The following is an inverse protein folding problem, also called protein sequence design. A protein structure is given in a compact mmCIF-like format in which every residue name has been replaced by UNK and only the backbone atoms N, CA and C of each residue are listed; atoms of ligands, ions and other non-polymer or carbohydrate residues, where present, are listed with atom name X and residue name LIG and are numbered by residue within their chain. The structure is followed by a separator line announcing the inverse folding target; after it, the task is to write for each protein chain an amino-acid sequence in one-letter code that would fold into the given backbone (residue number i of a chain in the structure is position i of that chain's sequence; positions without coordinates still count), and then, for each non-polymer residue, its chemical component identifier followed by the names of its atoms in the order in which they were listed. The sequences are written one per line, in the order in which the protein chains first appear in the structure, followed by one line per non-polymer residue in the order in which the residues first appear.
data_IF_605704297175
#
_entry.id   IF_605704297175
#
_cell.length_a   1.000
_cell.length_b   1.000
_cell.length_c   1.000
_cell.angle_alpha   90.00
_cell.angle_beta   90.00
_cell.angle_gamma   90.00
#
_symmetry.space_group_name_H-M   'P 1'
#
loop_
_entity.id
_entity.type
_entity.pdbx_description
1 polymer ?
#
# COMPACT_ATOMS: atom_id res chain seq x y z
N UNK A 1 0.08 -13.19 -12.86
CA UNK A 1 -0.79 -12.19 -13.88
C UNK A 1 -0.07 -10.89 -13.45
N UNK A 2 0.94 -9.91 -14.35
CA UNK A 2 1.61 -8.46 -13.84
C UNK A 2 0.67 -7.78 -14.24
N UNK A 3 1.38 -6.44 -13.86
CA UNK A 3 0.67 -5.44 -14.51
C UNK A 3 1.85 -4.48 -14.28
N UNK A 4 1.69 -3.89 -15.49
CA UNK A 4 2.87 -2.97 -16.33
C UNK A 4 2.20 -1.72 -16.03
N UNK A 5 2.38 -0.45 -15.83
CA UNK A 5 2.09 1.20 -15.75
C UNK A 5 3.53 1.73 -17.27
N UNK A 6 2.33 2.36 -18.05
CA UNK A 6 2.75 3.44 -19.28
C UNK A 6 2.59 4.68 -18.79
N UNK A 7 3.73 5.46 -18.84
CA UNK A 7 3.24 6.87 -19.18
C UNK A 7 3.04 7.59 -20.30
N UNK A 8 2.11 8.68 -20.52
CA UNK A 8 1.82 9.14 -21.70
C UNK A 8 0.57 8.50 -22.48
N UNK A 9 -0.11 7.20 -21.99
CA UNK A 9 -1.29 7.01 -22.71
C UNK A 9 -2.57 7.77 -22.63
N UNK A 10 -2.94 8.48 -23.38
CA UNK A 10 -3.78 9.86 -23.73
C UNK A 10 -5.53 9.46 -24.62
N UNK A 11 -4.99 8.50 -24.96
CA UNK A 11 -6.83 8.19 -25.76
C UNK A 11 -6.37 6.61 -26.29
N UNK A 12 -7.16 5.95 -26.60
CA UNK A 12 -7.64 4.99 -27.43
C UNK A 12 -6.59 4.17 -28.48
N UNK A 13 -5.85 5.48 -29.21
CA UNK A 13 -4.96 5.25 -29.96
C UNK A 13 -3.24 4.81 -29.51
N UNK A 14 -3.24 5.15 -28.38
CA UNK A 14 -1.97 4.85 -27.75
C UNK A 14 -2.64 3.43 -26.67
N UNK A 15 -3.85 2.97 -26.34
CA UNK A 15 -4.17 1.67 -25.73
C UNK A 15 -4.02 0.52 -27.34
N UNK A 16 -4.11 1.15 -28.42
CA UNK A 16 -3.85 -0.17 -29.08
C UNK A 16 -2.51 -0.32 -29.82
N UNK A 17 -1.58 1.04 -30.26
CA UNK A 17 0.25 1.03 -29.79
C UNK A 17 0.65 0.33 -29.11
N UNK A 18 0.18 0.32 -27.63
CA UNK A 18 0.75 0.08 -26.26
C UNK A 18 0.75 -1.78 -26.58
N UNK A 19 -0.66 -1.83 -27.02
CA UNK A 19 -1.36 -3.99 -26.96
C UNK A 19 -0.33 -4.47 -28.17
N UNK A 20 -0.01 -3.42 -29.32
CA UNK A 20 0.49 -4.81 -30.79
C UNK A 20 2.14 -4.29 -30.12
N UNK A 21 2.80 -3.54 -29.67
CA UNK A 21 4.14 -3.32 -28.80
C UNK A 21 4.88 -4.67 -27.87
N UNK A 22 3.35 -4.84 -27.02
CA UNK A 22 3.52 -6.09 -26.15
C UNK A 22 2.96 -7.04 -26.63
N UNK A 23 2.56 -7.41 -28.14
CA UNK A 23 2.38 -8.55 -28.67
C UNK A 23 3.49 -8.82 -29.17
N UNK A 24 4.20 -7.65 -30.09
CA UNK A 24 5.34 -8.14 -31.00
C UNK A 24 7.05 -8.40 -29.84
N UNK A 25 6.62 -8.37 -28.73
CA UNK A 25 7.78 -8.68 -27.86
C UNK A 25 7.34 -10.03 -26.91
N UNK A 26 6.19 -10.47 -27.35
CA UNK A 26 5.89 -11.78 -27.27
C UNK A 26 5.34 -11.56 -25.66
N UNK A 27 4.25 -10.61 -25.45
CA UNK A 27 3.74 -10.21 -24.19
C UNK A 27 2.30 -10.68 -24.44
N UNK A 28 1.28 -11.16 -23.62
CA UNK A 28 -0.22 -10.71 -23.92
C UNK A 28 -1.03 -10.23 -23.14
N UNK A 29 -1.43 -8.77 -23.75
CA UNK A 29 -2.08 -7.90 -23.00
C UNK A 29 -3.61 -8.75 -22.37
N UNK A 30 -4.02 -9.11 -21.40
CA UNK A 30 -5.13 -9.23 -20.88
C UNK A 30 -6.38 -7.78 -20.92
N UNK A 31 -5.80 -6.87 -20.58
CA UNK A 31 -6.68 -5.43 -20.49
C UNK A 31 -5.69 -4.27 -20.53
N UNK A 32 -5.99 -3.85 -21.56
CA UNK A 32 -5.34 -2.33 -21.60
C UNK A 32 -5.94 -1.26 -21.51
N UNK A 33 -5.54 -0.20 -20.21
CA UNK A 33 -6.09 1.00 -19.74
C UNK A 33 -5.32 2.21 -19.88
N UNK A 34 -5.84 3.44 -19.81
CA UNK A 34 -5.11 4.70 -19.77
C UNK A 34 -3.82 4.85 -19.33
N UNK A 35 -2.37 4.26 -18.78
CA UNK A 35 -1.45 4.12 -18.32
C UNK A 35 -1.06 2.57 -17.06
N UNK A 36 -1.89 1.45 -17.56
CA UNK A 36 -2.40 0.49 -16.66
C UNK A 36 -2.09 -0.95 -18.13
N UNK A 37 -1.94 -1.63 -18.06
CA UNK A 37 -1.50 -2.72 -18.70
C UNK A 37 -1.84 -3.86 -17.56
N UNK A 38 -2.65 -4.58 -18.19
CA UNK A 38 -2.42 -6.01 -17.43
C UNK A 38 -1.98 -7.50 -18.53
N UNK A 39 -1.33 -8.10 -17.50
CA UNK A 39 -0.58 -9.17 -18.81
C UNK A 39 -0.93 -10.49 -17.94
N UNK A 40 -1.04 -11.91 -18.35
CA UNK A 40 -1.14 -12.79 -18.76
C UNK A 40 0.37 -13.90 -17.31
N UNK A 41 1.31 -13.35 -18.03
CA UNK A 41 2.72 -13.99 -17.98
C UNK A 41 3.37 -12.65 -17.00
N UNK A 42 4.63 -13.30 -16.47
CA UNK A 42 5.35 -12.32 -15.72
C UNK A 42 6.79 -12.04 -17.01
N UNK A 43 6.72 -11.08 -17.10
CA UNK A 43 7.84 -10.55 -18.54
C UNK A 43 9.14 -10.72 -17.54
N UNK A 44 10.18 -11.82 -18.63
CA UNK A 44 11.37 -11.70 -18.08
C UNK A 44 12.73 -10.09 -18.58
N UNK A 45 13.41 -9.91 -17.77
CA UNK A 45 14.47 -9.09 -18.00
C UNK A 45 14.78 -8.34 -19.02
N UNK A 46 14.77 -9.21 -20.18
CA UNK A 46 14.93 -8.94 -21.50
C UNK A 46 13.73 -8.61 -22.34
N UNK A 47 12.41 -9.20 -22.15
CA UNK A 47 11.39 -8.97 -22.63
C UNK A 47 11.36 -7.35 -22.38
N UNK A 48 11.14 -6.67 -20.76
CA UNK A 48 11.04 -5.57 -20.56
C UNK A 48 12.14 -4.84 -20.75
N UNK A 49 13.08 -5.24 -21.40
CA UNK A 49 14.17 -4.13 -21.77
C UNK A 49 13.64 -3.99 -23.12
N UNK A 50 13.01 -5.03 -24.03
CA UNK A 50 13.27 -4.79 -25.23
C UNK A 50 11.64 -3.88 -25.95
N UNK A 51 10.74 -4.11 -24.64
CA UNK A 51 9.16 -3.67 -24.37
C UNK A 51 9.82 -1.68 -23.87
N UNK A 52 10.51 -1.72 -22.89
CA UNK A 52 11.22 -0.13 -22.67
C UNK A 52 11.61 0.43 -23.80
N UNK A 53 12.70 0.01 -25.21
CA UNK A 53 13.07 0.28 -25.77
C UNK A 53 12.19 1.00 -27.09
N UNK A 54 11.18 -0.19 -27.08
CA UNK A 54 9.75 0.11 -28.43
C UNK A 54 9.14 0.88 -28.10
N UNK A 55 8.53 1.73 -26.78
CA UNK A 55 7.80 1.99 -25.88
C UNK A 55 8.21 3.18 -25.97
N UNK A 56 9.68 3.41 -25.97
CA UNK A 56 10.29 4.65 -25.78
C UNK A 56 10.01 5.67 -27.26
N UNK A 57 10.50 4.80 -28.15
CA UNK A 57 10.34 4.94 -29.59
C UNK A 57 9.17 5.59 -30.50
N UNK A 58 7.95 5.12 -29.34
CA UNK A 58 6.55 5.58 -29.72
C UNK A 58 6.14 6.57 -29.08
N UNK A 59 7.07 7.60 -28.21
CA UNK A 59 6.66 8.21 -27.44
C UNK A 59 6.46 8.28 -25.73
N UNK A 60 6.26 6.80 -25.33
CA UNK A 60 5.68 6.15 -24.28
C UNK A 60 7.05 5.89 -23.25
N UNK A 61 6.76 5.92 -22.16
CA UNK A 61 7.32 5.42 -20.95
C UNK A 61 7.37 4.44 -19.72
N UNK A 62 7.36 3.05 -19.80
CA UNK A 62 7.23 1.98 -19.01
C UNK A 62 7.74 2.15 -17.57
N UNK A 63 7.12 2.50 -17.23
CA UNK A 63 7.74 2.94 -15.33
C UNK A 63 8.01 1.69 -14.74
N UNK A 64 9.41 1.63 -13.99
CA UNK A 64 9.78 0.44 -13.63
C UNK A 64 8.69 -0.06 -12.38
N UNK A 65 8.37 -1.09 -12.24
CA UNK A 65 7.93 -1.79 -11.74
C UNK A 65 8.25 -1.93 -10.02
N UNK A 66 9.74 -1.74 -9.84
CA UNK A 66 10.25 -1.62 -8.81
C UNK A 66 9.65 -0.65 -7.67
N UNK A 67 9.19 0.55 -8.49
CA UNK A 67 8.74 1.41 -7.28
C UNK A 67 7.44 0.73 -6.40
N UNK A 68 6.37 0.00 -7.73
CA UNK A 68 5.21 -0.38 -6.99
C UNK A 68 5.58 -1.40 -6.59
N UNK A 69 6.76 -2.48 -6.17
CA UNK A 69 7.33 -3.44 -5.83
C UNK A 69 7.61 -3.05 -4.30
N UNK A 70 8.36 -1.87 -3.77
CA UNK A 70 8.68 -1.39 -3.12
C UNK A 70 7.52 -0.71 -1.67
N UNK A 71 6.52 -0.42 -2.55
CA UNK A 71 5.34 0.44 -1.86
C UNK A 71 4.56 -1.08 -1.26
N UNK A 72 4.32 -2.05 -1.84
CA UNK A 72 3.84 -3.34 -1.49
C UNK A 72 4.25 -3.82 -0.55
N UNK A 73 5.73 -4.25 -0.75
CA UNK A 73 6.40 -4.26 0.69
C UNK A 73 6.42 -3.78 1.66
N UNK A 74 6.63 -2.25 1.96
CA UNK A 74 5.80 -1.21 2.60
C UNK A 74 4.85 -1.69 3.32
N UNK A 75 3.80 -1.79 2.74
CA UNK A 75 2.86 -1.95 3.57
C UNK A 75 2.40 -3.44 3.84
N UNK A 76 3.25 -4.30 3.15
CA UNK A 76 3.04 -5.83 3.77
C UNK A 76 3.91 -5.99 5.13
N UNK A 77 4.60 -4.90 5.02
CA UNK A 77 5.83 -5.26 6.35
C UNK A 77 4.77 -4.39 7.61
N UNK A 78 4.13 -2.89 7.22
CA UNK A 78 3.44 -2.68 7.94
C UNK A 78 1.97 -3.64 8.48
N UNK A 79 1.40 -4.17 7.86
CA UNK A 79 0.05 -5.25 7.72
C UNK A 79 0.66 -6.21 8.88
N UNK A 80 1.77 -7.12 8.65
CA UNK A 80 2.74 -7.65 9.53
C UNK A 80 2.55 -6.91 10.75
N UNK A 81 3.40 -5.65 11.12
CA UNK A 81 3.47 -5.41 12.18
C UNK A 81 2.86 -5.56 13.32
N UNK A 82 1.65 -4.62 12.46
CA UNK A 82 0.20 -4.37 13.34
C UNK A 82 -0.65 -5.68 13.15
N UNK A 83 -0.94 -6.34 12.00
CA UNK A 83 -2.05 -7.55 12.70
C UNK A 83 -1.42 -8.76 13.17
N UNK A 84 0.32 -9.43 12.94
CA UNK A 84 0.92 -10.90 13.30
C UNK A 84 1.40 -10.36 14.59
N UNK A 85 2.18 -9.04 14.99
CA UNK A 85 2.77 -8.73 16.14
C UNK A 85 2.24 -7.43 17.08
N UNK A 86 0.77 -7.63 17.30
CA UNK A 86 0.18 -6.70 18.09
C UNK A 86 0.51 -5.46 18.18
N UNK A 87 1.80 -4.85 16.83
CA UNK A 87 2.39 -3.33 17.29
C UNK A 87 3.62 -3.76 18.30
N UNK A 88 3.88 -5.07 18.19
CA UNK A 88 4.83 -5.18 19.63
C UNK A 88 6.45 -4.88 18.36
N UNK A 89 6.98 -4.15 18.53
CA UNK A 89 8.09 -3.65 17.69
C UNK A 89 9.65 -3.37 18.85
N UNK A 90 10.25 -4.07 19.24
CA UNK A 90 11.50 -3.38 19.98
C UNK A 90 12.19 -2.13 19.48
N UNK A 91 11.90 -1.66 18.67
CA UNK A 91 12.64 -0.75 17.51
C UNK A 91 11.53 0.16 17.25
N UNK A 92 11.90 1.45 16.60
CA UNK A 92 11.13 2.42 16.43
C UNK A 92 10.64 2.07 14.27
N UNK A 93 9.62 3.05 14.72
CA UNK A 93 9.20 2.36 13.17
C UNK A 93 10.18 2.37 11.98
N UNK A 94 11.42 3.68 11.71
CA UNK A 94 12.08 3.46 10.79
C UNK A 94 12.88 2.81 10.67
N UNK A 95 13.57 2.65 12.11
CA UNK A 95 14.32 0.95 11.89
C UNK A 95 14.20 0.00 11.45
N UNK A 96 12.52 -0.73 11.77
CA UNK A 96 11.94 -1.46 11.29
C UNK A 96 11.73 -1.97 9.75
N UNK A 97 11.20 -1.07 9.34
CA UNK A 97 11.29 -0.59 7.88
C UNK A 97 12.56 -0.68 7.40
N UNK A 98 13.91 -0.19 7.64
CA UNK A 98 15.25 -0.02 7.11
C UNK A 98 15.41 -1.51 6.90
N UNK A 99 15.17 -2.10 8.17
CA UNK A 99 15.67 -3.51 8.26
C UNK A 99 15.38 -3.99 7.66
N UNK A 100 13.75 -4.62 7.81
CA UNK A 100 12.92 -5.40 6.95
C UNK A 100 13.14 -5.33 5.14
N UNK A 101 13.34 -4.20 5.00
CA UNK A 101 13.43 -3.96 3.10
C UNK A 101 14.86 -3.44 2.81
N UNK A 102 15.61 -3.42 3.92
CA UNK A 102 17.24 -2.79 3.51
C UNK A 102 17.48 -1.96 2.79
N UNK A 103 16.98 -0.92 3.06
CA UNK A 103 16.71 0.25 2.41
C UNK A 103 16.79 1.69 3.69
N UNK A 104 16.76 2.48 3.10
CA UNK A 104 16.76 3.69 3.91
C UNK A 104 15.91 4.53 4.04
N UNK A 105 15.60 4.65 5.23
CA UNK A 105 14.35 5.04 5.58
C UNK A 105 13.55 6.10 4.75
N UNK A 106 14.43 7.12 4.82
CA UNK A 106 14.70 8.46 3.98
C UNK A 106 14.00 8.67 2.54
N UNK A 107 14.33 7.53 1.85
CA UNK A 107 14.10 6.94 0.07
C UNK A 107 12.74 6.17 0.39
N UNK A 108 12.38 5.27 1.10
CA UNK A 108 11.28 4.29 1.56
C UNK A 108 9.97 5.36 1.70
N UNK A 109 10.27 6.98 2.69
CA UNK A 109 9.14 7.37 2.84
C UNK A 109 9.11 8.49 2.15
N UNK A 110 9.95 8.92 0.94
CA UNK A 110 10.08 9.69 -0.18
C UNK A 110 9.17 9.10 -0.84
N UNK A 111 9.41 7.71 -1.30
CA UNK A 111 8.49 6.94 -2.57
C UNK A 111 7.41 6.60 -2.09
N UNK A 112 6.92 6.01 -1.08
CA UNK A 112 5.54 6.25 -0.64
C UNK A 112 4.87 7.90 -0.06
N UNK A 113 5.33 8.58 -0.17
CA UNK A 113 4.34 9.43 0.21
C UNK A 113 4.13 10.61 -1.83
N UNK A 114 5.19 10.07 -2.28
CA UNK A 114 4.83 10.68 -3.77
C UNK A 114 3.99 9.52 -4.64
N UNK A 115 3.76 8.18 -3.68
CA UNK A 115 3.25 7.07 -4.79
C UNK A 115 1.60 7.48 -3.99
N UNK A 116 1.90 7.34 -2.62
CA UNK A 116 0.91 7.18 -1.76
C UNK A 116 -0.59 8.46 -1.65
N UNK A 117 0.17 9.45 -1.49
CA UNK A 117 -0.38 11.05 -1.40
C UNK A 117 -0.18 11.05 -0.04
N UNK A 118 0.45 10.45 1.02
CA UNK A 118 -0.05 10.12 2.12
C UNK A 118 1.60 9.59 2.74
N UNK A 119 1.62 9.98 4.09
CA UNK A 119 2.86 9.12 4.77
C UNK A 119 2.92 7.82 5.40
N UNK A 120 4.62 7.55 5.66
CA UNK A 120 4.32 6.05 6.04
C UNK A 120 3.19 6.11 7.36
N UNK A 121 3.62 7.06 7.94
CA UNK A 121 3.27 6.94 9.60
C UNK A 121 2.19 7.40 9.52
N UNK A 122 1.22 8.53 8.66
CA UNK A 122 -0.24 8.06 8.93
C UNK A 122 -0.74 6.92 8.25
N UNK A 123 -0.29 6.28 7.11
CA UNK A 123 -0.88 4.84 7.05
C UNK A 123 -0.49 3.98 7.91
N UNK A 124 0.44 3.96 8.79
CA UNK A 124 0.71 2.99 10.11
C UNK A 124 -0.49 3.51 10.96
N UNK A 125 -0.93 4.28 10.95
CA UNK A 125 -1.49 4.98 12.22
C UNK A 125 -3.04 4.41 11.83
N UNK A 126 -3.66 4.69 10.48
CA UNK A 126 -4.88 4.22 9.95
C UNK A 126 -4.76 2.71 10.24
N UNK A 127 -3.96 2.02 9.84
CA UNK A 127 -3.90 0.77 10.06
C UNK A 127 -3.66 0.34 11.76
N UNK A 128 -3.03 0.73 12.43
CA UNK A 128 -3.19 0.70 13.90
C UNK A 128 -4.59 0.41 14.18
N UNK A 129 -5.29 1.68 13.59
CA UNK A 129 -6.73 2.01 14.49
C UNK A 129 -7.79 0.94 13.49
N UNK A 130 -7.62 0.98 12.65
CA UNK A 130 -8.37 -0.42 12.08
C UNK A 130 -8.48 -1.73 12.66
N UNK A 131 -6.97 -1.93 13.36
CA UNK A 131 -6.83 -3.10 14.23
C UNK A 131 -7.63 -2.58 15.96
N UNK A 132 -8.05 -1.43 15.85
CA UNK A 132 -7.92 -1.10 16.94
C UNK A 132 -9.82 -1.38 17.24
N UNK A 133 -10.26 -0.49 16.18
CA UNK A 133 -12.05 -0.86 15.39
C UNK A 133 -12.36 -2.46 15.30
N UNK A 134 -11.26 -3.40 15.26
CA UNK A 134 -11.47 -4.64 15.36
C UNK A 134 -11.60 -5.48 16.18
N UNK A 135 -10.65 -4.79 17.65
CA UNK A 135 -10.74 -5.56 18.90
C UNK A 135 -12.34 -4.98 19.45
N UNK A 136 -12.21 -3.71 19.22
CA UNK A 136 -14.01 -3.18 19.73
C UNK A 136 -14.66 -3.81 19.26
N UNK A 137 -14.68 -4.39 17.90
CA UNK A 137 -15.86 -4.84 16.99
C UNK A 137 -16.50 -6.16 18.15
N UNK A 138 -15.23 -7.00 18.36
CA UNK A 138 -15.18 -8.57 19.03
C UNK A 138 -15.61 -8.45 20.43
N UNK A 139 -15.12 -7.01 21.10
CA UNK A 139 -15.51 -7.23 22.66
C UNK A 139 -14.89 -8.08 23.53
N UNK A 140 -14.14 -8.44 23.18
CA UNK A 140 -13.16 -9.16 23.98
C UNK A 140 -12.38 -8.82 25.19
N UNK A 141 -12.01 -7.39 24.72
CA UNK A 141 -10.67 -6.51 25.47
C UNK A 141 -11.41 -5.33 25.79
N UNK A 142 -11.21 -4.75 26.82
CA UNK A 142 -11.36 -3.42 27.60
C UNK A 142 -10.32 -2.44 26.96
N UNK A 143 -10.36 -1.49 26.97
CA UNK A 143 -10.04 -0.26 25.58
C UNK A 143 -8.26 -0.31 26.70
N UNK A 144 -8.32 -0.42 27.91
CA UNK A 144 -6.90 -0.78 28.56
C UNK A 144 -6.28 -2.39 27.62
N UNK A 145 -6.76 -2.78 28.04
CA UNK A 145 -5.90 -4.12 27.60
C UNK A 145 -5.68 -4.09 25.80
N UNK A 146 -6.63 -3.54 25.26
CA UNK A 146 -6.46 -2.67 23.50
C UNK A 146 -4.80 -1.49 23.56
N UNK A 147 -5.31 -0.83 24.42
CA UNK A 147 -3.95 -0.05 24.84
C UNK A 147 -2.68 -0.83 25.00
N UNK A 148 -2.54 -1.44 25.75
CA UNK A 148 -1.44 -2.46 25.76
C UNK A 148 -0.93 -3.39 24.50
N UNK A 149 -2.31 -4.12 24.43
CA UNK A 149 -1.71 -5.11 22.97
C UNK A 149 -1.30 -4.20 22.09
N UNK A 150 -1.87 -2.85 21.84
CA UNK A 150 -1.20 -1.93 20.50
C UNK A 150 0.28 -1.30 20.60
N UNK A 151 0.48 -1.42 22.20
CA UNK A 151 1.46 -0.81 22.28
C UNK A 151 1.26 0.86 22.73
N UNK A 152 0.21 1.06 23.10
CA UNK A 152 0.06 3.09 23.46
C UNK A 152 0.46 3.20 24.95
N UNK A 153 1.14 4.12 24.96
CA UNK A 153 1.47 4.46 26.01
C UNK A 153 0.26 4.74 27.05
N UNK A 154 -0.97 4.93 26.77
CA UNK A 154 -1.87 5.34 27.69
C UNK A 154 -3.07 5.01 26.90
N UNK A 155 -3.87 4.42 27.12
CA UNK A 155 -5.98 4.63 27.03
C UNK A 155 -6.43 5.99 26.32
N UNK A 156 -5.62 7.38 27.18
CA UNK A 156 -6.15 8.57 26.23
C UNK A 156 -5.11 9.15 25.27
N UNK A 157 -3.90 8.75 24.85
CA UNK A 157 -3.38 8.53 23.35
C UNK A 157 -4.13 7.90 22.45
N UNK A 158 -4.35 6.40 23.20
CA UNK A 158 -5.14 5.99 22.25
C UNK A 158 -6.31 6.34 21.73
N UNK A 159 -7.63 7.02 22.81
CA UNK A 159 -8.43 7.68 22.58
C UNK A 159 -8.29 8.88 21.74
N UNK A 160 -7.22 9.89 21.95
CA UNK A 160 -7.38 10.78 20.69
C UNK A 160 -6.65 10.57 19.41
N UNK A 161 -6.17 9.27 19.68
CA UNK A 161 -5.84 9.25 17.83
C UNK A 161 -6.45 8.64 17.32
N UNK A 162 -7.45 7.56 18.22
CA UNK A 162 -8.87 6.94 17.32
C UNK A 162 -9.58 7.86 17.01
N UNK A 163 -9.70 9.27 17.34
CA UNK A 163 -10.55 10.34 17.61
C UNK A 163 -10.35 11.49 16.25
N UNK A 164 -9.30 11.29 16.38
CA UNK A 164 -8.06 12.23 14.98
C UNK A 164 -8.46 11.11 13.62
N UNK A 165 -8.52 9.85 13.46
CA UNK A 165 -8.57 9.10 12.79
C UNK A 165 -9.95 9.04 12.09
N UNK A 166 -11.15 9.01 12.98
CA UNK A 166 -11.94 8.64 13.07
C UNK A 166 -13.42 9.29 13.03
N UNK A 167 -12.62 10.34 13.63
CA UNK A 167 -13.80 11.73 14.37
C UNK A 167 -14.45 11.43 15.40
N UNK A 168 -14.54 10.12 15.96
CA UNK A 168 -15.46 9.75 17.28
C UNK A 168 -14.26 9.11 17.97
N UNK A 169 -14.86 8.76 19.55
CA UNK A 169 -14.26 8.10 20.36
C UNK A 169 -14.49 6.49 20.54
N UNK A 170 -13.63 6.08 20.40
CA UNK A 170 -13.39 4.86 21.27
C UNK A 170 -15.25 3.86 21.82
N UNK A 171 -15.42 5.12 22.57
CA UNK A 171 -16.30 4.48 23.36
C UNK A 171 -17.63 5.11 22.39
N UNK A 172 -17.68 6.04 22.06
CA UNK A 172 -19.03 5.93 20.88
C UNK A 172 -18.84 5.49 19.58
N UNK A 173 -17.56 4.70 19.16
CA UNK A 173 -17.90 3.67 18.40
C UNK A 173 -18.57 2.66 18.62
N UNK A 174 -17.64 2.04 19.99
CA UNK A 174 -18.30 1.07 19.91
C UNK A 174 -19.92 0.31 20.09
N UNK A 175 -20.78 2.09 20.83
CA UNK A 175 -22.33 2.62 20.57
C UNK A 175 -22.93 2.00 19.56
N UNK A 176 -22.20 2.16 18.63
CA UNK A 176 -22.75 2.16 16.72
C UNK A 176 -22.60 0.99 17.02
N UNK A 177 -24.26 0.74 16.02
CA UNK A 177 -24.72 -1.02 15.56
C UNK A 177 -24.04 -0.99 14.22
N UNK A 178 -23.81 -0.12 13.46
CA UNK A 178 -23.54 -0.12 11.98
C UNK A 178 -21.76 -0.74 12.01
N UNK A 179 -20.97 -1.44 11.46
CA UNK A 179 -19.80 -2.05 11.30
C UNK A 179 -18.94 -0.98 10.70
N UNK A 180 -18.13 0.06 11.11
CA UNK A 180 -17.66 1.18 10.14
C UNK A 180 -16.02 0.83 10.07
N UNK A 181 -15.70 -0.40 9.81
CA UNK A 181 -14.37 -1.08 9.73
C UNK A 181 -13.71 -0.56 7.94
N UNK A 182 -12.83 -0.29 8.33
CA UNK A 182 -12.29 -0.02 6.50
C UNK A 182 -11.81 -1.29 6.29
N UNK A 183 -11.78 -1.78 4.93
CA UNK A 183 -10.88 -3.07 4.66
C UNK A 183 -9.60 -2.28 4.05
N UNK A 184 -8.63 -3.15 4.32
CA UNK A 184 -6.97 -3.07 4.47
C UNK A 184 -6.56 -2.35 3.15
N UNK A 185 -7.05 -2.70 2.13
CA UNK A 185 -7.23 -2.77 0.77
C UNK A 185 -7.54 -1.21 0.11
N UNK A 186 -8.09 -0.60 1.18
CA UNK A 186 -8.59 0.79 1.20
C UNK A 186 -8.07 1.62 1.49
N UNK A 187 -7.16 1.20 2.29
CA UNK A 187 -6.41 1.79 2.88
C UNK A 187 -5.06 2.62 2.25
#
# INVERSE_FOLDING_TARGET
MSTLYIKNMVCDRCKMAVSQTLQQVGLHPKKVELGEVSIEEVPSSSQLSTLRAALKELGFELLDNRRQQTIDHIKSALIRLVHYHDNQSSTNLSDYLSSELRQDYSALSKLFSEVEGKTIERYYIELRIERVKEFICYDELTLTQIALRMNYSSVAYLSSQFKSVTGMTPSQFKGMKDNLRTSLDKL
#
